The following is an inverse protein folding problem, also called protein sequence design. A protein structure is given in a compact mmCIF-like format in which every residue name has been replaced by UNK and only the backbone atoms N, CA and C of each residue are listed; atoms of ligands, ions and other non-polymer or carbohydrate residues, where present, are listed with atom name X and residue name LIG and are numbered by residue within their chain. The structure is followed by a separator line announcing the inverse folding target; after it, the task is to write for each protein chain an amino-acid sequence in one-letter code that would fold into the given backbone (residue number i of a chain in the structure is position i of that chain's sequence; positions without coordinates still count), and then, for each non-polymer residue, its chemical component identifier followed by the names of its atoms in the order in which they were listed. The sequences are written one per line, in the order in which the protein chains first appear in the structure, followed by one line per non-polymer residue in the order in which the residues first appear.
data_IF_533781199419
#
_entry.id   IF_533781199419
#
_cell.length_a   1.000
_cell.length_b   1.000
_cell.length_c   1.000
_cell.angle_alpha   90.00
_cell.angle_beta   90.00
_cell.angle_gamma   90.00
#
_symmetry.space_group_name_H-M   'P 1'
#
loop_
_entity.id
_entity.type
_entity.pdbx_description
1 polymer ?
#
# COMPACT_ATOMS: atom_id res chain seq x y z
N UNK A 1 24.45 -2.88 22.10
CA UNK A 1 23.16 -3.35 21.58
C UNK A 1 22.65 -2.23 21.04
N UNK A 2 21.61 -2.59 20.70
CA UNK A 2 21.02 -1.47 19.96
C UNK A 2 19.30 -2.22 20.21
N UNK A 3 18.78 -0.81 20.85
CA UNK A 3 16.87 -0.54 20.31
C UNK A 3 16.63 -0.20 19.26
N UNK A 4 15.65 -1.08 18.67
CA UNK A 4 15.13 -0.77 16.89
C UNK A 4 13.21 -0.71 17.30
N UNK A 5 13.17 -0.04 17.04
CA UNK A 5 11.69 0.68 17.34
C UNK A 5 10.69 0.86 15.85
N UNK A 6 9.90 -0.19 15.59
CA UNK A 6 8.95 -0.17 14.26
C UNK A 6 8.45 -0.70 14.43
N UNK A 7 7.48 -0.49 13.39
CA UNK A 7 6.16 -1.08 13.19
C UNK A 7 4.85 -0.21 12.08
N UNK A 8 3.58 -0.63 12.47
CA UNK A 8 2.61 0.06 11.28
C UNK A 8 2.45 1.89 11.72
N UNK A 9 2.39 2.37 10.48
CA UNK A 9 1.67 3.72 10.61
C UNK A 9 0.75 3.71 11.14
N UNK A 10 0.02 4.56 12.18
CA UNK A 10 -1.63 5.04 12.37
C UNK A 10 -2.27 4.75 11.48
N UNK A 11 -3.52 3.97 11.48
CA UNK A 11 -4.47 3.80 10.91
C UNK A 11 -5.75 4.18 11.76
N UNK A 12 -7.17 4.19 10.96
CA UNK A 12 -8.31 3.78 11.96
C UNK A 12 -9.05 3.49 10.93
N UNK A 13 -10.31 2.39 11.34
CA UNK A 13 -11.23 1.56 10.41
C UNK A 13 -10.53 1.25 9.56
N UNK A 14 -11.65 1.62 7.86
CA UNK A 14 -10.46 1.18 6.74
C UNK A 14 -9.66 1.57 6.56
N UNK A 15 -8.81 1.59 7.47
CA UNK A 15 -7.64 2.76 6.66
C UNK A 15 -6.68 1.59 7.14
N UNK A 16 -7.00 1.17 8.27
CA UNK A 16 -6.21 -0.40 8.57
C UNK A 16 -6.58 -1.47 7.94
N UNK A 17 -7.14 -1.75 6.78
CA UNK A 17 -7.63 -3.03 6.03
C UNK A 17 -6.24 -3.39 5.14
N UNK A 18 -6.14 -4.62 5.00
CA UNK A 18 -4.63 -4.92 4.76
C UNK A 18 -4.87 -6.48 4.09
N UNK A 19 -4.72 -6.57 2.78
CA UNK A 19 -4.81 -7.95 1.81
C UNK A 19 -4.59 -8.89 2.37
N UNK A 20 -2.88 -8.44 3.37
CA UNK A 20 -2.13 -9.79 3.84
C UNK A 20 -1.72 -9.45 5.13
N UNK A 21 -0.94 -9.89 5.55
CA UNK A 21 -0.17 -9.91 6.99
C UNK A 21 1.23 -9.70 6.74
N UNK A 22 1.65 -9.46 6.15
CA UNK A 22 3.50 -9.47 5.43
C UNK A 22 3.78 -8.02 6.20
N UNK A 23 4.77 -8.12 7.03
CA UNK A 23 5.24 -6.88 7.14
C UNK A 23 6.30 -5.87 5.90
N UNK A 24 5.64 -5.36 5.18
CA UNK A 24 5.96 -4.87 4.00
C UNK A 24 7.60 -3.09 4.33
N UNK A 25 7.62 -3.08 5.00
CA UNK A 25 8.29 -1.88 5.58
C UNK A 25 9.77 -2.52 5.54
N UNK A 26 10.74 -2.47 4.30
CA UNK A 26 11.88 -2.96 4.25
C UNK A 26 13.33 -2.16 5.32
N UNK A 27 13.06 -1.00 5.17
CA UNK A 27 14.01 -0.41 5.74
C UNK A 27 14.16 -0.61 7.65
N UNK A 28 13.29 -1.01 8.27
CA UNK A 28 13.67 -1.89 9.51
C UNK A 28 14.50 -3.32 9.08
N UNK A 29 14.05 -4.01 8.60
CA UNK A 29 14.53 -5.22 8.40
C UNK A 29 15.97 -5.31 7.88
N UNK A 30 16.24 -4.08 6.84
CA UNK A 30 17.23 -3.79 6.57
C UNK A 30 18.40 -3.35 7.56
N UNK A 31 17.96 -2.71 8.35
CA UNK A 31 18.67 -2.01 9.73
C UNK A 31 18.77 -3.17 10.59
N UNK A 32 18.23 -3.79 11.03
CA UNK A 32 18.23 -5.33 11.52
C UNK A 32 19.43 -6.09 11.40
N UNK A 33 19.13 -6.49 10.13
CA UNK A 33 20.17 -7.22 9.42
C UNK A 33 21.69 -6.56 9.12
N UNK A 34 21.84 -5.46 8.84
CA UNK A 34 22.94 -4.38 9.21
C UNK A 34 23.48 -4.23 10.63
N UNK A 35 22.52 -4.10 11.68
CA UNK A 35 22.96 -4.16 13.34
C UNK A 35 23.90 -5.95 13.40
N UNK A 36 22.80 -6.58 13.42
CA UNK A 36 23.41 -8.09 13.12
C UNK A 36 24.58 -8.38 12.82
N UNK A 37 24.80 -7.68 11.20
CA UNK A 37 25.99 -8.15 10.32
C UNK A 37 27.47 -7.22 11.42
N UNK A 38 27.36 -6.49 11.96
CA UNK A 38 27.99 -5.94 12.53
C UNK A 38 27.85 -6.36 14.09
N UNK A 39 27.28 -7.73 14.67
CA UNK A 39 27.86 -8.30 15.99
C UNK A 39 26.92 -7.58 17.30
N UNK A 40 26.10 -6.15 16.62
CA UNK A 40 25.43 -6.34 17.67
C UNK A 40 23.90 -6.46 17.99
N UNK A 41 24.31 -6.53 19.29
CA UNK A 41 22.99 -7.35 20.04
C UNK A 41 21.59 -6.54 19.54
N UNK A 42 20.69 -7.08 19.71
CA UNK A 42 19.29 -6.16 19.03
C UNK A 42 18.01 -6.73 19.77
N UNK A 43 17.69 -5.51 20.58
CA UNK A 43 16.16 -5.83 21.08
C UNK A 43 15.10 -4.98 20.20
N UNK A 44 13.89 -5.64 19.54
CA UNK A 44 13.53 -5.52 18.72
C UNK A 44 12.05 -5.20 19.28
N UNK A 45 11.13 -3.53 19.44
CA UNK A 45 10.21 -3.14 20.01
C UNK A 45 9.00 -3.04 18.53
N UNK A 46 8.10 -3.60 18.04
CA UNK A 46 7.56 -3.50 17.38
C UNK A 46 6.08 -3.35 17.57
N UNK A 47 5.86 -2.01 16.90
CA UNK A 47 4.31 -1.54 17.23
C UNK A 47 2.94 -1.59 16.12
N UNK A 48 2.87 -2.66 16.76
CA UNK A 48 1.33 -2.81 15.57
C UNK A 48 -0.38 -2.64 16.48
N UNK A 49 -1.21 -2.50 15.16
CA UNK A 49 -2.77 -2.69 16.21
C UNK A 49 -3.38 -4.33 16.24
N UNK A 50 -2.73 -4.94 15.26
CA UNK A 50 -2.79 -6.62 15.18
C UNK A 50 -1.46 -7.53 15.23
N UNK A 51 -1.77 -8.43 15.36
CA UNK A 51 -0.10 -9.45 14.88
C UNK A 51 0.11 -9.83 13.38
N UNK A 52 1.26 -9.44 13.10
CA UNK A 52 1.87 -9.37 11.59
C UNK A 52 2.58 -10.78 11.11
N UNK A 53 2.97 -11.28 9.93
CA UNK A 53 3.84 -11.98 9.80
C UNK A 53 5.60 -11.03 9.84
N UNK A 54 6.35 -11.26 10.89
CA UNK A 54 7.28 -10.78 11.00
C UNK A 54 8.75 -12.06 11.50
N UNK A 55 8.42 -12.88 10.46
CA UNK A 55 9.57 -14.01 10.73
C UNK A 55 11.00 -13.31 10.09
N UNK A 56 11.26 -12.91 9.24
CA UNK A 56 12.65 -11.81 8.88
C UNK A 56 13.27 -10.78 10.11
N UNK A 57 12.26 -10.63 10.35
CA UNK A 57 12.59 -8.98 11.65
C UNK A 57 13.07 -9.87 13.12
N UNK A 58 12.17 -11.36 13.26
CA UNK A 58 12.14 -12.16 14.64
C UNK A 58 13.74 -12.46 14.18
N UNK A 59 13.95 -13.07 13.05
CA UNK A 59 15.38 -13.73 12.55
C UNK A 59 16.80 -13.03 13.16
N UNK A 60 16.37 -11.36 12.36
CA UNK A 60 17.64 -10.72 12.42
C UNK A 60 17.32 -9.69 13.83
N UNK A 61 16.51 -10.09 14.96
CA UNK A 61 17.08 -9.64 16.43
C UNK A 61 17.09 -10.97 17.59
N UNK A 62 17.59 -10.58 18.44
CA UNK A 62 18.24 -11.13 19.39
C UNK A 62 16.84 -11.19 20.30
N UNK A 63 16.11 -10.53 21.05
CA UNK A 63 14.94 -10.45 21.31
C UNK A 63 13.88 -9.18 20.56
N UNK A 64 12.64 -9.84 20.50
CA UNK A 64 11.03 -9.31 19.67
C UNK A 64 10.29 -9.00 20.65
N UNK A 65 9.89 -8.18 21.28
CA UNK A 65 8.25 -7.51 22.00
C UNK A 65 7.90 -6.66 21.11
N UNK A 66 5.99 -7.33 20.89
CA UNK A 66 4.77 -6.63 20.66
C UNK A 66 4.68 -6.01 21.59
N UNK A 67 4.93 -4.60 21.61
CA UNK A 67 4.35 -3.42 22.28
C UNK A 67 2.92 -3.29 22.00
N UNK A 68 2.20 -3.47 20.46
CA UNK A 68 1.17 -2.96 20.21
C UNK A 68 1.05 -1.04 20.07
N UNK A 69 -0.10 -0.90 20.52
CA UNK A 69 -0.33 0.89 20.38
C UNK A 69 -0.18 1.52 21.39
N UNK A 70 0.83 1.57 22.55
CA UNK A 70 1.10 1.24 23.88
C UNK A 70 0.91 2.56 24.59
N UNK A 71 -0.16 4.02 23.43
CA UNK A 71 -0.36 5.21 23.99
C UNK A 71 0.80 6.02 24.22
N UNK A 72 0.23 6.97 25.34
CA UNK A 72 1.37 7.97 25.67
C UNK A 72 2.90 7.45 26.56
N UNK A 73 2.17 6.68 27.36
CA UNK A 73 2.90 6.24 28.38
C UNK A 73 3.90 5.56 27.97
N UNK A 74 5.12 5.90 26.84
CA UNK A 74 5.73 5.00 26.28
C UNK A 74 7.31 4.63 27.16
N UNK A 75 7.13 5.51 28.56
CA UNK A 75 8.09 5.00 29.63
C UNK A 75 7.99 3.69 30.11
N UNK A 76 6.58 3.14 29.88
CA UNK A 76 6.64 1.88 30.28
C UNK A 76 7.13 0.90 29.53
N UNK A 77 7.97 0.75 28.33
CA UNK A 77 8.50 -0.41 27.74
C UNK A 77 9.93 0.09 28.31
N UNK A 78 9.79 1.23 28.81
CA UNK A 78 11.83 0.74 29.41
C UNK A 78 11.44 0.63 30.74
N UNK A 79 10.52 0.53 31.36
CA UNK A 79 10.68 -0.09 32.87
C UNK A 79 10.32 -1.56 32.96
N UNK A 80 10.65 -2.25 31.72
CA UNK A 80 10.65 -3.57 31.38
C UNK A 80 11.98 -3.88 30.86
N UNK A 81 12.01 -3.13 29.61
CA UNK A 81 13.85 -3.37 29.20
C UNK A 81 14.83 -3.29 29.62
N UNK A 82 14.78 -1.91 30.78
CA UNK A 82 15.98 -1.60 30.78
C UNK A 82 16.04 -2.01 32.45
N UNK A 83 17.35 -2.38 32.57
CA UNK A 83 17.70 -3.05 34.20
C UNK A 83 17.76 -2.02 35.50
N UNK A 84 17.61 -2.30 36.62
CA UNK A 84 17.88 -1.05 37.97
C UNK A 84 19.70 -1.22 37.97
N UNK A 85 19.65 -0.53 38.43
CA UNK A 85 21.43 -0.20 38.83
C UNK A 85 22.04 -1.05 39.56
N UNK A 86 21.15 -2.05 40.10
CA UNK A 86 21.91 -3.60 40.38
C UNK A 86 22.32 -4.60 39.23
N UNK A 87 21.44 -3.98 37.60
CA UNK A 87 21.76 -4.66 37.02
C UNK A 87 20.59 -5.31 36.55
N UNK A 88 19.21 -6.02 37.65
CA UNK A 88 18.27 -6.55 37.51
C UNK A 88 16.99 -6.02 36.87
N UNK A 89 16.40 -7.06 36.53
CA UNK A 89 15.10 -6.69 35.49
C UNK A 89 14.37 -5.63 36.83
N UNK A 90 13.64 -4.77 36.09
CA UNK A 90 12.38 -3.94 37.33
C UNK A 90 11.22 -4.51 37.34
N UNK A 91 10.93 -5.20 36.05
CA UNK A 91 9.56 -5.40 36.04
C UNK A 91 9.54 -6.51 35.48
N UNK A 92 9.27 -7.84 35.47
CA UNK A 92 9.02 -8.79 34.48
C UNK A 92 7.38 -8.41 33.54
N UNK A 93 8.07 -9.43 32.27
CA UNK A 93 6.57 -10.08 31.18
C UNK A 93 5.75 -10.24 32.02
N UNK A 94 4.02 -10.30 32.03
CA UNK A 94 3.21 -10.45 32.35
C UNK A 94 2.21 -10.95 30.86
N UNK A 95 2.46 -9.65 29.68
CA UNK A 95 1.63 -9.87 29.17
C UNK A 95 1.39 -11.56 28.03
N UNK A 96 -0.04 -11.88 27.93
CA UNK A 96 0.27 -13.14 26.86
C UNK A 96 -0.50 -12.80 25.89
N UNK A 97 -0.54 -13.43 24.50
CA UNK A 97 -1.10 -13.12 22.84
C UNK A 97 -2.42 -13.47 23.19
N UNK A 98 -3.40 -12.67 23.37
CA UNK A 98 -4.47 -12.11 23.19
C UNK A 98 -5.13 -12.28 21.66
N UNK A 99 -4.37 -12.42 20.93
CA UNK A 99 -4.45 -13.02 19.96
C UNK A 99 -3.11 -13.89 19.34
N UNK A 100 -3.27 -15.17 18.53
CA UNK A 100 -2.71 -15.68 17.32
C UNK A 100 -1.69 -15.05 16.81
N UNK A 101 -0.21 -15.56 16.81
CA UNK A 101 0.47 -15.04 15.80
C UNK A 101 0.74 -15.66 14.44
N UNK A 102 0.85 -15.05 13.42
CA UNK A 102 1.09 -15.84 12.29
C UNK A 102 2.03 -16.50 12.04
N UNK A 103 2.10 -17.95 11.40
CA UNK A 103 3.10 -18.62 10.93
C UNK A 103 3.77 -17.88 9.27
N UNK A 104 2.90 -18.16 8.54
CA UNK A 104 2.45 -17.16 7.12
C UNK A 104 1.89 -16.15 6.83
N UNK A 105 1.91 -15.15 5.79
CA UNK A 105 1.92 -13.63 5.77
C UNK A 105 0.05 -13.97 5.14
N UNK A 106 -0.75 -15.04 4.39
CA UNK A 106 -1.63 -15.33 3.72
C UNK A 106 -2.90 -14.41 4.23
N UNK A 107 -3.04 -13.95 5.38
CA UNK A 107 -4.25 -13.34 6.46
C UNK A 107 -5.38 -14.54 6.36
N UNK A 108 -5.01 -15.98 6.24
CA UNK A 108 -6.45 -16.72 6.81
C UNK A 108 -7.04 -16.14 7.93
N UNK A 109 -8.01 -16.83 8.80
CA UNK A 109 -8.20 -16.99 9.88
C UNK A 109 -7.63 -17.90 10.63
N UNK A 110 -6.56 -17.32 11.96
CA UNK A 110 -5.92 -17.59 12.63
C UNK A 110 -6.52 -17.67 14.22
N UNK A 111 -7.67 -18.92 14.75
CA UNK A 111 -8.39 -18.43 15.88
C UNK A 111 -8.26 -19.67 16.87
N UNK A 112 -7.75 -19.55 17.97
CA UNK A 112 -7.68 -21.04 18.99
C UNK A 112 -9.08 -21.66 18.99
N UNK A 113 -8.63 -22.74 19.43
CA UNK A 113 -9.86 -23.75 18.64
C UNK A 113 -10.53 -24.11 17.71
N UNK A 114 -9.91 -23.27 16.42
CA UNK A 114 -10.13 -23.76 15.21
C UNK A 114 -9.53 -25.19 14.94
N UNK A 115 -10.27 -26.30 13.89
CA UNK A 115 -9.66 -27.39 13.40
C UNK A 115 -8.43 -26.46 12.37
N UNK A 116 -7.50 -27.72 12.77
CA UNK A 116 -5.58 -26.92 12.22
C UNK A 116 -5.55 -25.72 12.57
N UNK A 117 -5.20 -25.19 13.61
CA UNK A 117 -4.98 -24.48 14.50
C UNK A 117 -3.02 -24.80 14.58
N UNK A 118 -2.65 -23.71 13.60
CA UNK A 118 -1.19 -23.84 13.60
C UNK A 118 -0.67 -22.09 13.37
N UNK A 119 -0.54 -21.80 15.03
CA UNK A 119 0.14 -20.44 14.64
C UNK A 119 2.10 -20.36 14.56
N UNK A 120 2.38 -19.35 14.56
CA UNK A 120 3.76 -19.57 15.01
C UNK A 120 4.01 -19.13 16.44
N UNK A 121 3.54 -18.25 17.06
CA UNK A 121 2.79 -18.38 18.31
C UNK A 121 1.67 -18.13 18.89
N UNK A 122 1.06 -19.37 19.45
CA UNK A 122 -0.36 -19.61 20.33
C UNK A 122 -1.22 -18.27 20.50
N UNK A 123 -2.37 -17.92 20.58
CA UNK A 123 -2.95 -17.64 21.91
C UNK A 123 -2.23 -18.23 23.43
N UNK A 124 -2.07 -17.06 24.42
CA UNK A 124 -1.61 -17.32 25.76
C UNK A 124 -0.05 -17.33 25.95
N UNK A 125 0.49 -17.13 24.52
CA UNK A 125 2.10 -17.51 24.28
C UNK A 125 2.65 -16.03 25.16
N UNK A 126 3.69 -16.27 25.52
CA UNK A 126 4.96 -14.66 25.89
C UNK A 126 5.54 -15.21 27.08
N UNK A 127 6.27 -15.07 26.96
CA UNK A 127 8.10 -15.45 27.52
C UNK A 127 8.14 -14.39 28.38
N UNK A 128 9.13 -14.52 29.90
CA UNK A 128 9.27 -13.54 30.89
C UNK A 128 10.42 -14.23 31.30
N UNK A 129 11.54 -12.87 31.96
CA UNK A 129 12.63 -13.38 32.90
C UNK A 129 12.38 -14.48 33.25
N UNK A 130 11.68 -14.70 34.42
CA UNK A 130 11.29 -15.71 35.21
C UNK A 130 11.15 -17.25 34.20
N UNK A 131 10.25 -17.38 33.20
CA UNK A 131 10.77 -18.24 32.15
C UNK A 131 11.40 -17.99 30.46
N UNK A 132 12.51 -17.82 30.75
CA UNK A 132 13.32 -17.56 29.35
C UNK A 132 13.02 -18.76 28.27
N UNK A 133 13.22 -18.44 26.80
CA UNK A 133 12.86 -19.33 26.14
C UNK A 133 14.07 -19.23 24.73
N UNK A 134 14.27 -19.98 24.52
CA UNK A 134 15.04 -19.41 22.81
C UNK A 134 13.71 -19.67 21.54
N UNK A 135 13.60 -18.61 20.67
CA UNK A 135 12.91 -19.17 19.04
C UNK A 135 14.03 -19.51 18.45
N UNK A 136 13.76 -20.65 17.91
CA UNK A 136 15.04 -21.10 16.80
C UNK A 136 14.70 -20.35 15.44
N UNK A 137 15.42 -20.86 14.12
CA UNK A 137 15.39 -19.94 12.76
C UNK A 137 13.52 -20.51 12.62
N UNK A 138 13.25 -19.08 12.06
CA UNK A 138 11.87 -19.25 11.45
C UNK A 138 11.82 -19.26 9.61
N UNK A 139 10.42 -19.80 9.44
CA UNK A 139 10.61 -19.74 8.18
C UNK A 139 10.46 -18.14 7.38
N UNK A 140 11.13 -17.69 5.98
CA UNK A 140 11.32 -16.56 5.66
C UNK A 140 9.86 -16.71 4.22
N UNK A 141 9.62 -17.84 3.91
CA UNK A 141 9.13 -18.16 3.35
C UNK A 141 7.22 -17.90 3.39
N UNK A 142 7.01 -16.17 3.19
CA UNK A 142 5.65 -15.86 3.88
C UNK A 142 4.66 -16.52 2.95
N UNK A 143 4.43 -17.27 2.17
CA UNK A 143 3.36 -17.94 1.75
C UNK A 143 2.18 -17.27 1.10
N UNK A 144 2.84 -15.81 0.53
CA UNK A 144 1.78 -14.83 -0.10
C UNK A 144 2.89 -15.12 -1.47
N UNK A 145 2.16 -15.54 -2.17
CA UNK A 145 2.93 -15.82 -3.70
C UNK A 145 2.97 -14.61 -4.18
N UNK A 146 4.24 -13.97 -5.07
CA UNK A 146 3.86 -13.32 -6.38
C UNK A 146 2.73 -13.09 -6.84
N UNK A 147 1.83 -14.36 -7.09
CA UNK A 147 0.78 -14.19 -7.63
C UNK A 147 -0.81 -13.65 -6.94
N UNK A 148 -0.03 -12.99 -5.53
CA UNK A 148 -1.62 -12.26 -4.63
C UNK A 148 -0.82 -10.85 -5.53
N UNK A 149 -0.53 -10.76 -6.51
CA UNK A 149 -0.35 -9.64 -7.59
C UNK A 149 -2.25 -8.95 -7.22
N UNK A 150 -1.68 -7.66 -6.41
CA UNK A 150 -3.53 -7.13 -6.89
C UNK A 150 -3.61 -6.74 -8.46
N UNK A 151 -4.14 -7.02 -8.92
CA UNK A 151 -4.34 -7.04 -10.80
C UNK A 151 -5.71 -6.19 -11.20
N UNK A 152 -6.40 -6.01 -9.91
CA UNK A 152 -7.64 -5.59 -10.38
C UNK A 152 -8.17 -3.99 -9.12
N UNK A 153 -7.58 -3.88 -7.92
CA UNK A 153 -7.63 -2.80 -7.76
C UNK A 153 -6.67 -1.62 -7.51
N UNK A 154 -6.41 -0.60 -7.87
CA UNK A 154 -5.64 0.86 -8.25
C UNK A 154 -5.22 1.60 -7.41
N UNK A 155 -6.54 1.96 -7.31
CA UNK A 155 -6.73 3.08 -6.14
C UNK A 155 -8.40 3.05 -5.44
N UNK A 156 -8.66 2.76 -4.13
CA UNK A 156 -9.87 2.17 -4.02
C UNK A 156 -9.73 3.41 -2.84
N UNK A 157 -11.07 3.58 -1.72
CA UNK A 157 -11.32 3.62 -0.37
C UNK A 157 -10.16 4.93 -0.27
N UNK A 158 -9.57 6.11 -1.11
CA UNK A 158 -8.40 7.29 -0.96
C UNK A 158 -7.22 6.68 -0.73
N UNK A 159 -6.88 5.15 -1.73
CA UNK A 159 -5.70 4.68 -1.39
C UNK A 159 -4.81 4.00 -2.95
N UNK A 160 -3.82 3.74 -2.98
CA UNK A 160 -3.33 3.19 -4.28
C UNK A 160 -2.77 2.01 -3.40
N UNK A 161 -3.45 0.72 -3.97
CA UNK A 161 -3.45 -0.26 -3.44
C UNK A 161 -1.89 -1.31 -3.92
N UNK A 162 -0.91 -1.57 -2.40
CA UNK A 162 0.20 -2.46 -3.09
C UNK A 162 -0.23 -3.34 -4.21
N UNK A 163 0.73 -3.86 -5.24
CA UNK A 163 1.87 -3.04 -5.51
C UNK A 163 1.56 -1.66 -5.99
N UNK A 164 0.38 -0.84 -6.21
CA UNK A 164 0.67 0.32 -7.31
C UNK A 164 0.42 1.78 -5.92
N UNK A 165 1.25 2.54 -6.93
CA UNK A 165 2.02 3.95 -6.03
C UNK A 165 1.53 4.88 -6.91
N UNK A 166 1.16 6.28 -6.74
CA UNK A 166 1.07 7.28 -7.85
C UNK A 166 2.67 8.03 -7.81
N UNK A 167 2.64 8.43 -9.22
CA UNK A 167 3.93 8.81 -9.57
C UNK A 167 3.09 10.25 -10.20
N UNK A 168 3.76 11.78 -9.86
CA UNK A 168 3.78 13.12 -10.79
C UNK A 168 4.66 13.18 -11.33
N UNK A 169 4.41 13.67 -12.77
CA UNK A 169 5.55 14.25 -14.10
C UNK A 169 5.57 15.25 -14.22
N UNK A 170 6.58 16.10 -14.30
CA UNK A 170 7.01 16.91 -15.44
C UNK A 170 7.82 16.89 -15.92
N UNK A 171 8.69 17.92 -16.22
CA UNK A 171 9.98 18.54 -17.46
C UNK A 171 10.90 18.55 -16.04
N UNK A 172 10.68 18.39 -14.96
CA UNK A 172 11.85 18.81 -13.65
C UNK A 172 12.18 16.90 -13.54
N UNK A 173 11.13 16.18 -13.85
CA UNK A 173 11.53 14.80 -13.55
C UNK A 173 10.24 13.94 -12.88
N UNK A 174 9.88 13.57 -11.96
CA UNK A 174 9.43 12.65 -10.83
C UNK A 174 9.24 12.68 -9.75
N UNK A 175 7.99 12.94 -8.81
CA UNK A 175 7.83 12.33 -7.56
C UNK A 175 6.89 11.26 -7.07
N UNK A 176 7.33 10.47 -6.08
CA UNK A 176 6.86 9.60 -5.72
C UNK A 176 6.49 10.46 -4.55
N UNK A 177 4.72 10.60 -4.02
CA UNK A 177 4.35 10.96 -2.44
C UNK A 177 4.60 9.93 -1.71
N UNK A 178 4.55 8.88 -1.62
CA UNK A 178 4.34 7.58 -0.95
C UNK A 178 3.17 7.93 0.16
N UNK A 179 3.45 8.29 1.17
CA UNK A 179 2.57 8.17 2.61
C UNK A 179 1.80 10.00 2.40
N UNK A 180 2.34 10.83 2.08
CA UNK A 180 2.04 12.26 2.10
C UNK A 180 0.68 12.41 1.51
N UNK A 181 -0.37 13.06 1.68
CA UNK A 181 -1.33 13.35 1.51
C UNK A 181 -1.81 14.36 0.27
N UNK A 182 -0.49 15.57 0.35
CA UNK A 182 -0.53 16.29 -1.12
C UNK A 182 0.63 16.18 -1.36
N UNK A 183 1.11 16.53 -2.90
CA UNK A 183 2.22 16.24 -3.39
C UNK A 183 1.90 17.36 -4.74
N UNK A 184 3.39 17.58 -5.12
CA UNK A 184 3.86 17.88 -6.95
C UNK A 184 4.39 17.81 -7.28
N UNK A 185 4.66 17.36 -8.73
CA UNK A 185 5.46 17.17 -9.79
C UNK A 185 7.14 18.06 -9.27
N UNK A 186 8.43 18.06 -9.69
CA UNK A 186 9.26 18.87 -9.01
C UNK A 186 8.86 20.41 -10.01
N UNK A 187 8.71 20.58 -10.69
CA UNK A 187 8.20 22.24 -11.82
C UNK A 187 6.53 22.59 -11.79
N UNK A 188 6.14 22.21 -10.63
CA UNK A 188 4.27 22.13 -10.08
C UNK A 188 3.70 22.30 -11.92
N UNK A 189 4.80 21.00 -12.29
CA UNK A 189 3.49 20.92 -13.63
C UNK A 189 2.09 19.98 -13.32
N UNK A 190 2.35 19.48 -12.09
CA UNK A 190 1.19 18.69 -11.39
C UNK A 190 1.08 18.59 -10.31
N UNK A 191 -0.26 18.77 -9.45
CA UNK A 191 -0.72 19.03 -8.01
C UNK A 191 -1.53 17.71 -7.53
N UNK A 192 -0.86 17.07 -6.83
CA UNK A 192 -1.97 16.00 -6.06
C UNK A 192 -2.90 16.46 -4.38
N UNK A 193 -4.32 15.79 -3.82
CA UNK A 193 -4.40 16.32 -2.66
C UNK A 193 -5.74 15.45 -2.61
N UNK A 194 -6.08 14.98 -1.34
CA UNK A 194 -7.38 14.17 -1.45
C UNK A 194 -8.97 15.25 -1.23
N UNK A 195 -9.64 14.57 -1.99
CA UNK A 195 -11.10 14.96 -2.13
C UNK A 195 -12.27 13.82 -1.22
N UNK A 196 -13.09 14.68 -1.14
CA UNK A 196 -14.66 13.68 -0.65
C UNK A 196 -15.43 12.73 -1.64
N UNK A 197 -15.31 11.47 -2.06
CA UNK A 197 -16.43 10.93 -2.88
C UNK A 197 -17.06 9.95 -2.17
N UNK A 198 -16.93 9.17 -2.18
CA UNK A 198 -18.07 7.91 -1.38
C UNK A 198 -17.60 7.59 -0.37
N UNK A 199 -17.07 7.93 0.15
CA UNK A 199 -16.41 9.12 1.41
C UNK A 199 -15.35 9.98 1.98
N UNK A 200 -15.37 10.32 3.45
CA UNK A 200 -14.34 11.16 3.43
C UNK A 200 -13.18 10.70 2.71
N UNK A 201 -12.06 11.57 2.26
CA UNK A 201 -10.63 11.76 1.62
C UNK A 201 -10.32 10.24 0.99
N UNK A 202 -11.89 9.35 0.05
CA UNK A 202 -11.71 9.03 -0.68
C UNK A 202 -11.28 8.74 -2.48
N UNK A 203 -11.33 10.00 -2.47
CA UNK A 203 -10.77 10.65 -3.72
C UNK A 203 -9.18 11.01 -3.81
N UNK A 204 -9.07 11.41 -5.00
CA UNK A 204 -7.67 11.70 -5.29
C UNK A 204 -7.80 13.45 -6.10
N UNK A 205 -7.39 14.22 -6.09
CA UNK A 205 -7.59 15.45 -7.25
C UNK A 205 -6.38 15.70 -7.74
N UNK A 206 -6.37 15.72 -8.62
CA UNK A 206 -4.79 16.32 -9.96
C UNK A 206 -5.18 17.61 -10.46
N UNK A 207 -4.45 18.47 -10.37
CA UNK A 207 -4.62 20.11 -10.72
C UNK A 207 -2.98 20.22 -11.67
N UNK A 208 -3.55 20.02 -13.06
CA UNK A 208 -2.58 20.54 -13.88
C UNK A 208 -2.01 21.80 -14.29
N UNK A 209 -0.97 22.33 -14.06
CA UNK A 209 -0.75 23.54 -14.68
C UNK A 209 -0.87 24.88 -15.65
N UNK A 210 -0.62 23.76 -16.97
CA UNK A 210 -0.68 23.62 -18.61
C UNK A 210 0.57 24.69 -18.46
N UNK A 211 1.41 24.42 -17.60
CA UNK A 211 3.19 25.59 -17.49
C UNK A 211 3.80 24.45 -18.81
N UNK A 212 3.45 23.13 -19.24
CA UNK A 212 4.18 22.32 -20.02
C UNK A 212 3.52 20.72 -19.88
N UNK A 213 4.27 19.55 -20.21
CA UNK A 213 3.77 18.40 -20.42
C UNK A 213 3.83 18.13 -18.67
N UNK A 214 2.56 17.73 -18.49
CA UNK A 214 2.70 16.65 -16.81
C UNK A 214 1.94 15.54 -17.19
N UNK A 215 2.43 14.34 -16.53
CA UNK A 215 1.27 13.00 -15.90
C UNK A 215 1.23 13.04 -14.85
N UNK A 216 0.16 12.14 -14.72
CA UNK A 216 -0.29 11.34 -13.51
C UNK A 216 -0.23 9.97 -13.56
N UNK A 217 0.56 9.28 -12.92
CA UNK A 217 0.69 7.56 -12.93
C UNK A 217 0.23 7.03 -12.01
N UNK A 218 -0.24 5.60 -11.90
CA UNK A 218 -0.23 4.89 -10.85
C UNK A 218 0.54 3.51 -11.57
N UNK A 219 1.81 3.36 -11.04
CA UNK A 219 2.98 2.36 -11.29
C UNK A 219 2.81 1.53 -10.31
N UNK A 220 3.98 0.57 -10.72
CA UNK A 220 3.74 -0.98 -9.49
C UNK A 220 4.98 -1.61 -10.35
N UNK A 221 4.93 -2.73 -10.24
CA UNK A 221 5.59 -3.80 -10.72
C UNK A 221 4.54 -4.53 -11.80
N UNK A 222 5.64 -5.24 -12.75
CA UNK A 222 4.77 -5.25 -13.94
C UNK A 222 4.03 -6.69 -14.11
N UNK A 223 2.52 -6.56 -14.40
CA UNK A 223 1.53 -7.66 -14.19
C UNK A 223 1.10 -8.04 -15.90
N UNK A 224 0.36 -9.23 -15.76
CA UNK A 224 0.13 -9.67 -16.79
C UNK A 224 -1.57 -9.89 -16.90
N UNK A 225 -2.02 -8.56 -17.75
CA UNK A 225 -3.56 -8.53 -17.65
C UNK A 225 -3.92 -9.48 -18.82
N UNK A 226 -3.74 -9.95 -19.93
CA UNK A 226 -3.95 -10.95 -20.95
C UNK A 226 -5.32 -11.73 -20.70
N UNK A 227 -5.35 -11.97 -19.61
CA UNK A 227 -6.11 -12.94 -19.39
C UNK A 227 -7.39 -12.57 -19.21
N UNK A 228 -7.50 -11.13 -18.63
CA UNK A 228 -8.59 -10.02 -17.98
C UNK A 228 -8.70 -9.73 -19.53
N UNK A 229 -7.94 -9.12 -20.37
CA UNK A 229 -8.24 -8.39 -21.76
C UNK A 229 -8.98 -9.35 -22.32
N UNK A 230 -8.91 -10.55 -22.36
CA UNK A 230 -9.64 -11.48 -23.30
C UNK A 230 -11.23 -12.08 -22.53
N UNK A 231 -11.39 -11.40 -21.09
CA UNK A 231 -12.91 -11.67 -20.99
C UNK A 231 -13.60 -10.38 -20.62
N UNK A 232 -13.45 -9.42 -21.46
CA UNK A 232 -13.95 -8.23 -21.85
C UNK A 232 -13.77 -7.07 -19.92
N UNK A 233 -13.08 -7.31 -19.65
CA UNK A 233 -12.91 -6.67 -18.62
C UNK A 233 -12.48 -5.28 -19.62
N UNK A 234 -12.85 -3.98 -18.55
CA UNK A 234 -12.57 -2.39 -18.58
C UNK A 234 -11.71 -2.36 -17.54
N UNK A 235 -10.85 -1.02 -17.74
CA UNK A 235 -10.55 -0.36 -16.53
C UNK A 235 -11.83 1.14 -16.31
N UNK A 236 -12.35 0.73 -15.29
CA UNK A 236 -13.25 1.29 -14.24
C UNK A 236 -12.69 2.67 -13.62
N UNK A 237 -13.04 3.77 -13.35
CA UNK A 237 -12.66 4.75 -12.48
C UNK A 237 -13.83 5.71 -12.26
N UNK A 238 -14.32 6.37 -11.06
CA UNK A 238 -15.24 7.31 -11.27
C UNK A 238 -14.27 8.49 -11.00
N UNK A 239 -15.13 9.50 -12.03
CA UNK A 239 -14.01 10.96 -12.04
C UNK A 239 -15.50 12.07 -11.94
N UNK A 240 -14.45 13.54 -11.67
CA UNK A 240 -15.39 15.08 -11.18
C UNK A 240 -14.05 15.83 -11.94
N UNK A 241 -15.02 16.35 -12.99
CA UNK A 241 -13.77 17.45 -13.88
C UNK A 241 -14.34 18.72 -12.91
N UNK A 242 -13.39 19.06 -12.25
CA UNK A 242 -13.80 20.57 -11.76
C UNK A 242 -13.10 21.67 -12.17
N UNK A 243 -12.43 21.37 -13.39
CA UNK A 243 -11.89 22.33 -14.83
C UNK A 243 -11.47 21.79 -15.97
N UNK A 244 -12.35 22.18 -16.98
CA UNK A 244 -12.13 21.36 -18.13
C UNK A 244 -11.08 21.23 -18.58
N UNK A 245 -10.49 20.63 -19.64
CA UNK A 245 -8.96 20.04 -20.23
C UNK A 245 -9.04 21.66 -21.23
N UNK A 246 -7.99 22.53 -21.17
CA UNK A 246 -7.52 23.19 -22.22
C UNK A 246 -6.49 22.50 -23.48
N UNK A 247 -6.30 21.74 -23.20
CA UNK A 247 -5.40 21.11 -24.26
C UNK A 247 -6.01 19.42 -24.57
N UNK A 248 -5.50 18.82 -25.09
CA UNK A 248 -5.41 17.60 -25.24
C UNK A 248 -5.50 16.84 -24.06
N UNK A 249 -5.99 15.49 -23.85
CA UNK A 249 -5.21 14.82 -22.45
C UNK A 249 -5.30 13.02 -23.38
N UNK A 250 -4.05 12.60 -23.38
CA UNK A 250 -3.93 11.41 -23.42
C UNK A 250 -3.85 10.37 -22.10
N UNK A 251 -4.62 9.36 -22.35
CA UNK A 251 -4.99 8.33 -21.41
C UNK A 251 -3.95 6.87 -21.80
N UNK A 252 -3.61 6.34 -20.95
CA UNK A 252 -2.28 5.28 -21.11
C UNK A 252 -2.60 4.32 -20.27
N UNK A 253 -2.57 2.76 -20.92
CA UNK A 253 -2.18 1.74 -20.31
C UNK A 253 -1.47 0.82 -21.19
N UNK A 254 -0.41 0.48 -20.72
CA UNK A 254 0.14 -1.17 -20.88
C UNK A 254 1.23 -0.65 -22.36
N UNK A 255 1.20 0.76 -22.60
CA UNK A 255 1.85 1.40 -23.03
C UNK A 255 1.08 1.72 -24.72
N UNK A 256 -0.18 1.54 -24.99
CA UNK A 256 -1.56 1.59 -25.37
C UNK A 256 -1.97 3.19 -24.96
N UNK A 257 -2.34 3.86 -26.12
CA UNK A 257 -2.74 5.43 -25.46
C UNK A 257 -4.16 5.66 -26.40
N UNK A 258 -5.14 5.97 -25.92
CA UNK A 258 -6.25 6.75 -26.29
C UNK A 258 -6.55 8.33 -25.77
N UNK A 259 -7.76 9.07 -26.47
CA UNK A 259 -8.02 10.35 -25.83
C UNK A 259 -9.08 10.32 -25.33
N UNK A 260 -8.69 11.23 -24.03
CA UNK A 260 -10.46 11.27 -23.16
C UNK A 260 -10.71 12.90 -23.37
N UNK A 261 -10.29 13.45 -23.97
CA UNK A 261 -10.60 14.64 -24.21
C UNK A 261 -11.87 14.89 -24.11
N UNK A 262 -12.61 14.08 -24.96
CA UNK A 262 -13.72 14.51 -25.43
C UNK A 262 -15.11 14.01 -24.36
N UNK A 263 -14.40 13.08 -23.82
CA UNK A 263 -14.88 12.31 -22.31
C UNK A 263 -15.01 13.24 -21.38
N UNK A 264 -14.09 13.92 -20.77
CA UNK A 264 -13.54 14.63 -19.91
C UNK A 264 -14.13 16.26 -20.34
N UNK A 265 -14.09 16.80 -21.14
CA UNK A 265 -14.99 18.02 -21.88
C UNK A 265 -16.60 18.14 -21.98
N UNK A 266 -17.24 16.72 -22.09
CA UNK A 266 -18.67 16.58 -21.91
C UNK A 266 -18.98 16.51 -20.60
N UNK A 267 -18.45 16.10 -19.56
CA UNK A 267 -18.93 15.89 -18.30
C UNK A 267 -19.16 17.25 -17.38
N UNK A 268 -20.13 17.04 -16.86
CA UNK A 268 -20.54 18.27 -15.88
C UNK A 268 -19.89 18.50 -14.95
N UNK A 269 -19.38 19.61 -14.68
CA UNK A 269 -18.14 20.49 -14.11
C UNK A 269 -19.11 20.36 -12.27
N UNK A 270 -18.18 19.78 -11.92
CA UNK A 270 -18.51 19.64 -10.24
C UNK A 270 -19.23 17.87 -9.87
N UNK A 271 -19.52 17.13 -10.99
CA UNK A 271 -20.50 16.39 -10.95
C UNK A 271 -19.32 15.13 -10.88
N UNK A 272 -19.73 14.38 -10.19
CA UNK A 272 -19.17 12.76 -10.19
C UNK A 272 -19.64 12.00 -11.23
N UNK A 273 -18.95 11.04 -12.35
CA UNK A 273 -19.72 10.52 -13.48
C UNK A 273 -18.73 9.05 -13.03
N UNK A 274 -18.93 7.79 -13.76
CA UNK A 274 -18.16 6.67 -13.90
C UNK A 274 -17.80 6.51 -15.59
N UNK A 275 -15.99 5.66 -15.37
CA UNK A 275 -15.97 5.85 -16.55
C UNK A 275 -15.38 4.18 -16.23
N UNK A 276 -15.78 3.47 -17.84
CA UNK A 276 -15.53 2.60 -17.90
C UNK A 276 -14.93 2.12 -19.26
N UNK A 277 -12.95 2.01 -19.42
CA UNK A 277 -13.05 1.93 -20.82
C UNK A 277 -12.13 0.44 -20.79
N UNK A 278 -13.07 -0.56 -21.51
CA UNK A 278 -12.43 -1.62 -22.05
C UNK A 278 -10.77 -1.78 -22.51
N UNK A 279 -10.09 -3.03 -21.55
CA UNK A 279 -8.38 -3.09 -22.09
C UNK A 279 -8.23 -3.02 -23.60
N UNK A 280 -9.40 -3.99 -24.64
CA UNK A 280 -9.10 -4.06 -25.86
C UNK A 280 -8.78 -2.46 -26.02
N UNK A 281 -9.21 -1.58 -25.84
CA UNK A 281 -8.92 -0.18 -26.31
C UNK A 281 -7.83 0.25 -26.18
N UNK A 282 -6.63 -0.18 -25.79
CA UNK A 282 -5.68 0.02 -25.59
C UNK A 282 -4.72 -0.82 -26.36
N UNK A 283 -5.00 -2.02 -26.55
CA UNK A 283 -4.40 -2.72 -28.04
C UNK A 283 -4.32 -2.19 -29.33
N UNK A 284 -4.68 -1.40 -29.66
CA UNK A 284 -4.67 -0.46 -31.27
C UNK A 284 -3.36 0.20 -31.16
N UNK A 285 -2.61 0.52 -30.47
CA UNK A 285 -1.48 1.36 -30.95
C UNK A 285 -0.20 0.71 -30.45
N UNK A 286 -0.07 -0.75 -30.31
CA UNK A 286 1.51 -1.47 -29.56
C UNK A 286 1.11 -1.15 -28.09
N UNK A 287 -0.14 -1.35 -27.28
CA UNK A 287 -0.03 -1.50 -25.84
C UNK A 287 0.25 -3.17 -25.82
N UNK A 288 0.82 -3.72 -24.85
CA UNK A 288 1.76 -4.93 -24.60
C UNK A 288 0.62 -5.35 -23.15
N UNK A 289 -0.40 -5.86 -22.86
CA UNK A 289 -1.20 -6.06 -22.08
C UNK A 289 -0.40 -7.47 -21.09
N UNK A 290 0.28 -8.00 -21.90
CA UNK A 290 1.13 -8.81 -20.94
C UNK A 290 2.31 -8.48 -19.96
N UNK A 291 2.36 -7.08 -19.77
CA UNK A 291 3.74 -6.61 -18.57
C UNK A 291 3.27 -5.15 -18.38
N UNK A 292 2.07 -4.99 -17.68
CA UNK A 292 2.08 -3.36 -17.12
C UNK A 292 2.28 -3.18 -16.14
N UNK A 293 3.25 -2.47 -16.26
CA UNK A 293 3.84 -1.53 -14.80
C UNK A 293 2.75 0.07 -14.68
N UNK A 294 2.59 0.19 -15.85
CA UNK A 294 1.12 1.46 -15.15
C UNK A 294 0.03 1.29 -15.98
N UNK A 295 -1.23 0.60 -15.24
CA UNK A 295 -2.38 0.23 -15.28
C UNK A 295 -3.50 1.64 -15.24
N UNK A 296 -2.32 2.91 -14.87
CA UNK A 296 -3.84 4.24 -15.02
C UNK A 296 -2.72 5.44 -15.14
N UNK A 297 -2.16 6.15 -16.67
CA UNK A 297 -1.69 7.14 -16.72
C UNK A 297 -2.47 8.14 -17.21
N UNK A 298 -2.76 9.55 -17.33
CA UNK A 298 -2.70 10.67 -17.43
C UNK A 298 -2.20 11.78 -17.76
N UNK A 299 -1.98 12.17 -19.08
CA UNK A 299 -1.10 13.24 -19.15
C UNK A 299 -1.82 14.35 -20.17
N UNK A 300 -1.23 15.90 -19.84
CA UNK A 300 -1.90 16.75 -20.66
C UNK A 300 -0.91 18.10 -20.48
N UNK A 301 -0.39 18.82 -21.52
CA UNK A 301 0.10 19.94 -21.56
C UNK A 301 -0.83 21.24 -21.37
N UNK A 302 -1.88 21.13 -21.26
CA UNK A 302 -2.76 21.92 -20.71
C UNK A 302 -3.22 22.07 -19.21
N UNK A 303 -3.80 22.82 -19.02
CA UNK A 303 -4.72 23.16 -17.63
C UNK A 303 -6.03 21.54 -17.41
N UNK A 304 -5.99 21.40 -16.43
CA UNK A 304 -7.21 20.40 -16.08
C UNK A 304 -7.50 20.42 -14.89
N UNK A 305 -8.27 20.13 -14.21
CA UNK A 305 -8.52 20.13 -12.64
C UNK A 305 -9.28 19.02 -12.64
N UNK A 306 -8.98 17.45 -12.34
CA UNK A 306 -9.35 16.43 -12.41
C UNK A 306 -9.86 16.06 -10.80
N UNK A 307 -10.91 15.23 -10.34
CA UNK A 307 -10.63 13.93 -8.68
C UNK A 307 -11.53 12.76 -9.91
N UNK A 308 -10.16 12.04 -9.11
CA UNK A 308 -10.67 10.55 -9.25
C UNK A 308 -11.06 9.43 -8.02
N UNK A 309 -11.84 8.56 -8.09
CA UNK A 309 -11.64 7.78 -7.42
C UNK A 309 -11.70 6.58 -7.61
N UNK A 310 -12.14 5.17 -7.16
CA UNK A 310 -12.22 3.89 -7.52
C UNK A 310 -11.63 3.38 -8.61
N UNK A 311 -10.25 3.69 -9.06
CA UNK A 311 -9.88 2.91 -9.94
C UNK A 311 -9.59 1.80 -9.86
N UNK A 312 -10.06 0.79 -10.85
CA UNK A 312 -10.02 -1.14 -10.68
C UNK A 312 -10.30 -1.58 -11.88
N UNK A 313 -10.14 -2.74 -11.89
CA UNK A 313 -10.52 -3.58 -13.33
C UNK A 313 -11.90 -4.09 -12.81
N UNK A 314 -12.78 -3.81 -14.09
CA UNK A 314 -14.31 -4.48 -13.63
C UNK A 314 -14.70 -5.38 -14.65
N UNK A 315 -15.39 -6.06 -14.75
CA UNK A 315 -15.79 -7.54 -15.28
C UNK A 315 -17.13 -7.56 -15.46
N UNK A 316 -17.88 -6.06 -15.75
CA UNK A 316 -19.00 -5.82 -15.94
C UNK A 316 -19.47 -6.10 -17.03
N UNK A 317 -20.39 -6.65 -17.58
CA UNK A 317 -20.96 -6.97 -19.00
C UNK A 317 -21.32 -5.33 -19.67
N UNK A 318 -21.91 -4.64 -18.93
CA UNK A 318 -22.18 -3.08 -19.82
C UNK A 318 -22.23 -2.92 -21.17
N UNK A 319 -22.31 -2.45 -21.62
CA UNK A 319 -22.09 -2.11 -23.41
C UNK A 319 -21.14 -0.85 -22.71
N UNK A 320 -19.68 -1.39 -23.61
CA UNK A 320 -18.44 -0.51 -22.60
C UNK A 320 -17.95 0.00 -24.40
N UNK A 321 -17.56 1.05 -24.58
CA UNK A 321 -17.48 1.95 -25.84
C UNK A 321 -16.00 2.48 -25.44
N UNK A 322 -14.72 1.81 -26.22
CA UNK A 322 -13.52 3.11 -26.28
C UNK A 322 -14.33 4.39 -26.75
N UNK A 323 -13.70 5.36 -25.66
CA UNK A 323 -13.84 7.31 -25.62
C UNK A 323 -13.25 7.74 -27.92
N UNK A 324 -13.99 8.40 -27.88
CA UNK A 324 -13.65 8.74 -29.02
C UNK A 324 -13.30 10.49 -28.75
#
# INVERSE_FOLDING_TARGET
MAIVVFGETPYAEFQGDVDNLDYVPSAPLETLKRLKAAGIPTVSVFLSGRPMWTNPEINASDAFVAAWLPGTEGGGVADLLVGGADGKPRNDFHGKLSFSWPKDATGTPLNHGQPGYDPQFAYGYGLSYAAPATVGMLSEESGVSAQATNLDRYFVDGRFVSPWSLLLNDAGGQTRPGTAKTASSPRSGVASRPVDDLAQESGQQFVFAGTGAASVEIWGTPVDLTRQANGAVALGFRYRVDAAPSAPVAFKLGGGAIDLTGLLRSAPVGQWREARIPLTCFRTDGGDLSKVEVPFHMATSGTLTVSVSEIKLDSSQTETRCPA
#
